data_IF_371428293509
#
_entry.id   IF_371428293509
#
_cell.length_a   1.000
_cell.length_b   1.000
_cell.length_c   1.000
_cell.angle_alpha   90.00
_cell.angle_beta   90.00
_cell.angle_gamma   90.00
#
_symmetry.space_group_name_H-M   'P 1'
#
loop_
_entity.id
_entity.type
_entity.pdbx_description
1 polymer ?
#
# COMPACT_ATOMS: atom_id res chain seq x y z
N UNK A 1 -6.57 -28.56 -0.74
CA UNK A 1 -5.32 -28.00 -0.84
C UNK A 1 -4.23 -28.73 -0.16
N UNK A 2 -3.09 -29.08 -1.10
CA UNK A 2 -2.22 -30.07 -0.77
C UNK A 2 -1.14 -29.25 0.33
N UNK A 3 -0.25 -29.45 0.55
CA UNK A 3 0.47 -28.58 1.41
C UNK A 3 1.74 -27.41 0.67
N UNK A 4 2.07 -27.69 -0.80
CA UNK A 4 3.11 -26.98 -1.47
C UNK A 4 1.51 -25.81 -2.10
N UNK A 5 0.32 -25.92 -2.11
CA UNK A 5 -0.54 -24.89 -2.27
C UNK A 5 -0.90 -24.19 -1.35
N UNK A 6 -1.31 -24.36 0.05
CA UNK A 6 -0.79 -23.69 1.11
C UNK A 6 0.25 -23.27 1.38
N UNK A 7 1.89 -23.62 1.22
CA UNK A 7 2.48 -22.95 1.19
C UNK A 7 3.20 -21.56 0.57
N UNK A 8 2.25 -21.96 -1.27
CA UNK A 8 2.23 -20.91 -2.14
C UNK A 8 1.56 -19.74 -1.63
N UNK A 9 0.31 -20.22 -1.01
CA UNK A 9 -0.50 -19.09 -0.60
C UNK A 9 0.25 -18.11 0.38
N UNK A 10 0.35 -18.95 1.91
CA UNK A 10 1.19 -18.37 2.67
C UNK A 10 2.79 -17.13 2.11
N UNK A 11 2.93 -17.85 1.66
CA UNK A 11 4.02 -16.80 0.62
C UNK A 11 3.68 -16.16 -0.02
N UNK A 12 2.58 -16.14 -0.55
CA UNK A 12 2.31 -14.72 -1.45
C UNK A 12 1.63 -13.56 -0.67
N UNK A 13 0.98 -14.06 0.83
CA UNK A 13 0.41 -13.22 1.97
C UNK A 13 1.44 -12.36 2.33
N UNK A 14 2.12 -13.35 2.59
CA UNK A 14 3.83 -12.57 3.61
C UNK A 14 4.68 -11.60 2.82
N UNK A 15 4.65 -12.19 1.30
CA UNK A 15 5.10 -10.85 0.11
C UNK A 15 4.06 -9.64 0.28
N UNK A 16 2.92 -9.91 0.18
CA UNK A 16 1.81 -8.54 0.83
C UNK A 16 2.24 -8.07 1.97
N UNK A 17 2.32 -9.01 3.49
CA UNK A 17 2.57 -8.16 4.05
C UNK A 17 3.53 -7.21 4.37
N UNK A 18 4.80 -8.06 3.88
CA UNK A 18 5.67 -7.36 3.85
C UNK A 18 5.46 -5.70 3.15
N UNK A 19 5.47 -5.91 2.17
CA UNK A 19 4.77 -4.95 0.86
C UNK A 19 4.04 -3.76 1.83
N UNK A 20 2.91 -4.15 2.58
CA UNK A 20 1.85 -3.09 3.46
C UNK A 20 2.61 -2.87 4.38
N UNK A 21 3.62 -3.46 5.55
CA UNK A 21 4.92 -2.28 6.41
C UNK A 21 5.13 -1.10 5.89
N UNK A 22 5.98 -1.83 4.75
CA UNK A 22 6.55 -0.48 3.57
C UNK A 22 5.71 0.35 3.45
N UNK A 23 4.54 0.21 3.08
CA UNK A 23 3.71 1.01 2.62
C UNK A 23 3.47 1.80 3.47
N UNK A 24 2.60 1.40 5.20
CA UNK A 24 2.83 1.94 6.09
C UNK A 24 3.97 3.03 6.58
N UNK A 25 5.37 2.22 6.31
CA UNK A 25 6.24 2.96 7.18
C UNK A 25 6.30 4.56 6.27
N UNK A 26 6.62 4.49 4.68
CA UNK A 26 6.49 5.38 3.68
C UNK A 26 5.58 6.61 4.10
N UNK A 27 3.92 5.74 4.09
CA UNK A 27 3.05 6.84 4.38
C UNK A 27 3.36 7.56 5.72
N UNK A 28 3.44 6.96 7.04
CA UNK A 28 3.74 8.15 8.62
C UNK A 28 5.01 8.50 8.43
N UNK A 29 5.94 8.23 7.79
CA UNK A 29 7.04 8.94 7.62
C UNK A 29 6.78 10.36 6.39
N UNK A 30 6.06 10.60 5.69
CA UNK A 30 5.25 11.49 4.69
C UNK A 30 4.62 12.90 5.59
N UNK A 31 3.79 11.55 6.26
CA UNK A 31 2.57 12.43 7.41
C UNK A 31 3.34 12.82 8.05
N UNK A 32 4.37 12.67 9.02
CA UNK A 32 5.55 13.49 9.88
C UNK A 32 5.63 14.52 9.19
N UNK A 33 6.46 14.19 8.00
CA UNK A 33 7.39 15.35 7.35
C UNK A 33 6.29 16.50 7.27
N UNK A 34 5.11 16.23 6.53
CA UNK A 34 3.79 17.37 6.49
C UNK A 34 3.54 17.99 7.26
N UNK A 35 3.10 17.12 8.77
CA UNK A 35 2.79 17.96 9.99
C UNK A 35 3.94 18.70 10.31
N UNK A 36 5.85 18.12 10.24
CA UNK A 36 6.41 19.23 10.79
C UNK A 36 6.75 20.40 9.88
N UNK A 37 6.34 20.35 8.19
CA UNK A 37 6.38 21.48 7.77
C UNK A 37 5.41 22.63 7.98
N UNK A 38 4.24 21.92 8.34
CA UNK A 38 2.89 23.17 9.17
C UNK A 38 3.58 23.79 10.30
N UNK A 39 4.47 23.03 11.33
CA UNK A 39 4.37 23.54 12.53
C UNK A 39 5.78 23.89 13.16
N UNK A 40 6.69 23.25 12.48
CA UNK A 40 8.56 24.11 12.36
C UNK A 40 8.89 24.42 10.97
N UNK A 41 8.12 25.06 10.24
CA UNK A 41 8.91 25.43 9.08
C UNK A 41 10.25 25.64 8.80
N UNK A 42 10.61 26.15 9.77
CA UNK A 42 12.47 26.70 9.99
C UNK A 42 13.15 25.72 10.02
N UNK A 43 12.73 24.94 10.94
CA UNK A 43 13.27 23.27 10.89
C UNK A 43 13.97 22.26 9.59
N UNK A 44 12.53 22.93 8.34
CA UNK A 44 13.08 22.12 7.16
C UNK A 44 13.54 23.33 6.35
N UNK A 45 13.21 23.86 6.25
CA UNK A 45 13.97 25.37 5.12
C UNK A 45 15.52 25.57 5.30
N UNK A 46 16.01 24.54 6.66
CA UNK A 46 18.00 25.21 6.38
C UNK A 46 18.05 24.35 5.39
N UNK A 47 16.97 23.11 5.01
CA UNK A 47 18.12 21.54 3.94
C UNK A 47 16.61 21.85 2.97
N UNK A 48 16.38 22.97 2.22
CA UNK A 48 15.14 23.13 1.10
C UNK A 48 15.09 21.77 0.54
N UNK A 49 16.25 21.57 -0.64
CA UNK A 49 16.78 20.74 -1.89
C UNK A 49 16.66 19.22 -0.87
N UNK A 50 17.36 18.67 0.17
CA UNK A 50 17.60 17.77 0.64
C UNK A 50 15.79 17.24 1.40
N UNK A 51 15.32 18.14 1.61
CA UNK A 51 13.55 17.64 2.15
C UNK A 51 12.89 17.46 0.56
N UNK A 52 12.75 17.92 0.03
CA UNK A 52 12.66 17.81 -0.91
C UNK A 52 12.49 16.45 -2.04
N UNK A 53 14.21 16.07 -1.93
CA UNK A 53 14.59 15.11 -2.53
C UNK A 53 14.07 13.79 -1.62
N UNK A 54 13.79 13.73 -0.23
CA UNK A 54 13.78 13.06 0.24
C UNK A 54 11.91 13.06 0.49
N UNK A 55 11.28 14.02 0.40
CA UNK A 55 9.70 13.76 0.16
C UNK A 55 9.96 12.81 -1.15
N UNK A 56 10.25 13.11 -2.37
CA UNK A 56 10.30 12.67 -4.05
C UNK A 56 10.46 11.28 -3.64
N UNK A 57 11.70 10.90 -3.03
CA UNK A 57 11.85 9.30 -3.11
C UNK A 57 11.04 8.38 -2.17
N UNK A 58 10.45 8.92 -0.84
CA UNK A 58 9.86 8.31 -0.46
C UNK A 58 8.12 8.30 -0.90
N UNK A 59 7.72 9.20 -1.70
CA UNK A 59 6.15 9.06 -2.74
C UNK A 59 6.46 8.27 -3.36
N UNK A 60 7.57 8.39 -4.27
CA UNK A 60 7.67 6.87 -5.22
C UNK A 60 7.56 5.70 -4.77
N UNK A 61 8.99 5.82 -3.25
CA UNK A 61 8.77 4.33 -3.05
C UNK A 61 7.39 3.33 -2.79
N UNK A 62 6.42 4.73 -1.86
CA UNK A 62 5.62 4.76 -1.62
C UNK A 62 4.09 4.34 -2.63
N UNK A 63 4.49 4.91 -3.63
CA UNK A 63 3.36 4.63 -5.10
C UNK A 63 3.60 3.44 -5.82
N UNK A 64 4.97 3.11 -5.50
CA UNK A 64 5.65 1.72 -5.98
C UNK A 64 4.64 0.61 -5.46
N UNK A 65 5.42 0.45 -3.93
CA UNK A 65 4.31 -0.01 -3.08
C UNK A 65 2.68 -0.11 -3.50
N UNK A 66 2.45 0.65 -3.05
CA UNK A 66 0.65 0.50 -3.20
C UNK A 66 0.33 0.17 -4.12
N UNK A 67 1.01 0.31 -5.78
CA UNK A 67 0.88 -0.13 -7.01
C UNK A 67 1.11 -1.45 -6.97
N UNK A 68 2.02 -2.18 -6.74
CA UNK A 68 2.28 -3.66 -6.47
C UNK A 68 0.60 -4.41 -5.85
N UNK A 69 -0.01 -4.26 -4.97
CA UNK A 69 -1.34 -4.33 -4.63
C UNK A 69 -2.03 -4.65 -5.79
N UNK A 70 -2.05 -3.71 -6.57
CA UNK A 70 -3.14 -3.68 -7.77
C UNK A 70 -2.84 -3.86 -8.89
N UNK A 71 -1.70 -4.63 -9.20
CA UNK A 71 -1.23 -4.82 -10.58
C UNK A 71 -1.96 -5.36 -11.21
N UNK A 72 -2.23 -5.60 -12.20
CA UNK A 72 -2.86 -6.93 -13.11
C UNK A 72 -1.70 -7.95 -13.59
N UNK A 73 -0.56 -7.31 -13.72
CA UNK A 73 0.13 -7.69 -15.15
C UNK A 73 0.57 -8.85 -14.77
N UNK A 74 1.33 -10.11 -15.51
CA UNK A 74 1.29 -11.31 -15.50
C UNK A 74 1.92 -11.85 -14.52
N UNK A 75 3.35 -11.14 -14.05
CA UNK A 75 4.29 -11.28 -13.16
C UNK A 75 4.35 -10.39 -12.34
N UNK A 76 3.34 -9.65 -11.62
CA UNK A 76 2.88 -9.23 -10.28
C UNK A 76 2.69 -10.10 -9.54
N UNK A 77 2.52 -9.90 -8.58
CA UNK A 77 2.69 -10.50 -6.73
C UNK A 77 1.82 -9.98 -5.80
N UNK A 78 0.97 -9.33 -6.62
CA UNK A 78 -0.51 -8.20 -6.53
C UNK A 78 -1.89 -9.09 -5.57
N UNK A 79 -2.70 -8.10 -5.25
CA UNK A 79 -4.05 -9.07 -4.66
C UNK A 79 -4.44 -9.71 -6.29
N UNK A 80 -4.41 -9.49 -7.52
CA UNK A 80 -4.93 -10.15 -8.99
C UNK A 80 -4.38 -11.66 -8.73
N UNK A 81 -3.28 -11.61 -8.30
CA UNK A 81 -2.24 -12.90 -8.48
C UNK A 81 -2.54 -14.04 -7.37
N UNK A 82 -3.13 -13.31 -6.29
CA UNK A 82 -3.33 -13.65 -5.14
C UNK A 82 -5.01 -14.18 -5.42
N UNK A 83 -5.61 -13.89 -5.61
CA UNK A 83 -7.23 -14.50 -6.23
C UNK A 83 -7.26 -15.34 -6.93
N UNK A 84 -6.46 -15.19 -8.41
CA UNK A 84 -5.76 -16.27 -9.31
C UNK A 84 -5.34 -17.51 -8.81
N UNK A 85 -4.75 -17.53 -7.37
CA UNK A 85 -4.38 -18.70 -6.85
C UNK A 85 -5.61 -19.27 -6.21
N UNK A 86 -5.94 -18.15 -5.31
CA UNK A 86 -7.07 -18.44 -4.47
C UNK A 86 -7.89 -19.64 -5.11
N UNK A 87 -8.69 -19.33 -6.33
CA UNK A 87 -9.53 -20.16 -7.17
C UNK A 87 -9.39 -20.88 -7.76
N UNK A 88 -8.16 -20.98 -7.95
CA UNK A 88 -7.25 -22.45 -8.74
C UNK A 88 -7.39 -23.06 -7.53
N UNK A 89 -6.70 -22.88 -6.10
CA UNK A 89 -6.34 -23.98 -5.13
C UNK A 89 -7.94 -24.13 -4.24
N UNK A 90 -8.83 -23.07 -4.10
CA UNK A 90 -10.00 -23.71 -3.51
C UNK A 90 -11.61 -23.53 -4.19
N UNK A 91 -11.45 -23.93 -5.24
CA UNK A 91 -12.81 -23.48 -6.46
C UNK A 91 -14.06 -24.00 -5.53
N UNK A 92 -14.05 -24.90 -4.56
CA UNK A 92 -15.40 -25.11 -3.87
C UNK A 92 -15.95 -24.82 -2.59
N UNK A 93 -14.90 -23.58 -2.10
CA UNK A 93 -14.88 -22.70 -1.01
C UNK A 93 -15.97 -21.26 -1.57
N UNK A 94 -17.70 -21.53 -1.61
CA UNK A 94 -18.39 -20.50 -2.18
C UNK A 94 -18.40 -19.48 -1.24
N UNK A 95 -18.02 -18.65 0.20
CA UNK A 95 -17.56 -18.04 0.77
C UNK A 95 -16.35 -17.52 0.65
N UNK A 96 -15.38 -18.06 -0.08
CA UNK A 96 -14.12 -17.29 -0.01
C UNK A 96 -14.32 -16.47 -1.88
N UNK A 97 -14.94 -17.58 -2.33
CA UNK A 97 -15.08 -17.09 -4.25
C UNK A 97 -16.08 -15.84 -3.88
N UNK A 98 -16.75 -15.84 -3.09
CA UNK A 98 -17.87 -14.11 -2.89
C UNK A 98 -16.61 -12.96 -2.00
N UNK A 99 -15.90 -13.33 -1.12
CA UNK A 99 -15.06 -12.86 -0.45
C UNK A 99 -14.44 -12.19 -1.91
N UNK A 100 -13.36 -12.80 -2.63
CA UNK A 100 -12.62 -12.79 -3.73
C UNK A 100 -13.42 -11.63 -4.61
N UNK A 101 -14.84 -12.08 -5.71
CA UNK A 101 -15.61 -10.63 -5.85
C UNK A 101 -15.66 -9.95 -5.31
N UNK A 102 -16.11 -9.33 -4.14
CA UNK A 102 -16.17 -8.52 -2.95
C UNK A 102 -15.08 -6.97 -3.10
N UNK A 103 -13.98 -7.93 -2.75
CA UNK A 103 -12.84 -7.67 -2.72
C UNK A 103 -12.11 -6.87 -4.00
N UNK A 104 -11.82 -7.67 -5.25
CA UNK A 104 -12.11 -6.95 -6.08
C UNK A 104 -12.79 -6.17 -7.27
N UNK A 105 -14.28 -6.00 -6.94
CA UNK A 105 -14.95 -5.27 -6.64
C UNK A 105 -14.95 -3.45 -6.05
N UNK A 106 -14.12 -3.84 -5.05
CA UNK A 106 -14.36 -3.07 -3.85
C UNK A 106 -12.74 -2.48 -4.26
N UNK A 107 -11.82 -2.68 -4.88
CA UNK A 107 -10.56 -2.46 -5.55
C UNK A 107 -10.65 -1.85 -7.14
N UNK A 108 -11.58 -2.20 -7.75
CA UNK A 108 -11.67 -1.80 -9.24
C UNK A 108 -12.46 -0.22 -8.94
N UNK A 109 -13.11 -0.32 -7.57
CA UNK A 109 -14.29 1.20 -7.99
C UNK A 109 -13.78 2.16 -6.54
N UNK A 110 -12.70 1.51 -5.88
CA UNK A 110 -11.63 2.20 -5.34
C UNK A 110 -11.24 3.44 -6.07
N UNK A 111 -11.45 4.89 -6.29
CA UNK A 111 -10.68 5.76 -6.83
C UNK A 111 -9.30 5.94 -6.68
N UNK A 112 -9.23 5.79 -5.54
CA UNK A 112 -7.74 5.95 -4.94
C UNK A 112 -6.57 5.27 -5.74
N UNK A 113 -7.25 4.14 -5.88
CA UNK A 113 -6.39 2.56 -6.31
C UNK A 113 -6.30 3.57 -8.11
N UNK A 114 -7.16 3.54 -8.79
CA UNK A 114 -7.13 3.84 -10.46
C UNK A 114 -6.88 5.09 -10.66
N UNK A 115 -6.37 6.10 -9.38
CA UNK A 115 -5.36 7.14 -10.03
C UNK A 115 -3.74 6.55 -9.41
N UNK A 116 -3.57 5.57 -8.70
CA UNK A 116 -2.34 5.20 -8.58
C UNK A 116 -1.81 4.44 -10.12
N UNK A 117 -3.04 3.72 -10.24
CA UNK A 117 -2.88 3.41 -11.87
C UNK A 117 -2.19 4.31 -12.95
N UNK A 118 -3.48 4.86 -12.58
CA UNK A 118 -2.76 5.98 -13.53
C UNK A 118 -1.71 7.15 -13.77
N UNK A 119 -1.11 7.41 -12.82
CA UNK A 119 0.29 7.67 -12.82
C UNK A 119 1.24 6.65 -13.29
N UNK A 120 1.07 5.06 -12.50
CA UNK A 120 2.17 4.32 -12.80
C UNK A 120 2.24 4.23 -14.40
N UNK A 121 1.10 4.11 -14.89
CA UNK A 121 0.88 3.94 -16.43
C UNK A 121 1.40 5.14 -17.52
N UNK A 122 0.59 6.35 -17.20
CA UNK A 122 1.16 7.60 -18.07
C UNK A 122 1.21 8.02 -17.49
N UNK A 123 2.22 8.63 -16.31
CA UNK A 123 3.60 9.24 -16.30
C UNK A 123 4.77 8.57 -15.77
N UNK A 124 4.66 7.32 -15.27
CA UNK A 124 5.95 6.54 -14.62
C UNK A 124 6.64 5.51 -15.64
N UNK A 125 5.42 5.25 -16.29
CA UNK A 125 5.99 3.70 -16.98
C UNK A 125 5.91 3.83 -18.32
N UNK A 126 5.32 4.64 -18.86
CA UNK A 126 5.47 4.63 -20.71
C UNK A 126 5.29 6.00 -21.35
N UNK A 127 5.70 7.36 -20.36
CA UNK A 127 6.12 8.73 -20.17
C UNK A 127 5.09 9.22 -21.37
N UNK A 128 3.78 8.88 -21.07
CA UNK A 128 2.66 9.29 -22.54
C UNK A 128 2.51 10.87 -22.73
N UNK A 129 2.05 11.30 -23.56
CA UNK A 129 1.73 13.02 -23.69
C UNK A 129 0.70 13.55 -22.77
N UNK A 130 -0.20 12.70 -21.92
CA UNK A 130 -0.67 12.49 -20.69
C UNK A 130 0.32 13.73 -19.43
N UNK A 131 1.27 12.79 -19.23
CA UNK A 131 2.40 13.59 -18.80
C UNK A 131 2.56 15.37 -18.55
N UNK A 132 2.42 15.80 -19.78
CA UNK A 132 2.15 17.48 -20.37
C UNK A 132 1.01 17.80 -20.27
N UNK A 133 -0.28 17.21 -19.60
CA UNK A 133 -1.65 16.81 -19.31
C UNK A 133 -1.78 17.88 -17.81
N UNK A 134 -2.38 19.24 -18.46
CA UNK A 134 -2.67 20.13 -16.89
C UNK A 134 -3.89 19.36 -16.58
N UNK A 135 -4.84 18.56 -16.71
CA UNK A 135 -6.16 18.32 -16.42
C UNK A 135 -5.52 17.17 -15.74
N UNK A 136 -4.65 15.91 -16.59
CA UNK A 136 -4.34 15.10 -15.95
C UNK A 136 -4.35 14.94 -14.24
N UNK A 137 -2.90 15.88 -13.87
CA UNK A 137 -2.25 16.28 -12.73
C UNK A 137 -3.57 16.94 -11.37
N UNK A 138 -4.89 17.37 -12.44
CA UNK A 138 -5.81 17.69 -10.98
C UNK A 138 -6.59 16.45 -10.57
N UNK A 139 -6.60 16.18 -12.09
CA UNK A 139 -8.01 14.59 -11.56
C UNK A 139 -7.42 13.34 -11.03
N UNK A 140 -5.70 13.10 -10.83
CA UNK A 140 -5.05 12.00 -10.32
C UNK A 140 -4.21 12.77 -9.11
N UNK A 141 -4.60 13.98 -8.20
CA UNK A 141 -4.06 13.93 -7.47
C UNK A 141 -4.89 13.13 -6.42
N UNK A 142 -3.29 12.87 -5.51
CA UNK A 142 -4.32 12.10 -4.19
C UNK A 142 -3.98 12.85 -2.56
N UNK A 143 -4.59 12.99 -1.75
CA UNK A 143 -4.46 13.91 -0.70
C UNK A 143 -4.05 12.18 0.09
N UNK A 144 -3.40 12.65 1.17
CA UNK A 144 -2.60 11.74 2.39
C UNK A 144 -3.88 11.07 2.79
N UNK A 145 -4.86 11.49 2.81
CA UNK A 145 -6.40 11.03 3.39
C UNK A 145 -6.78 9.88 2.16
N UNK A 146 -6.70 10.11 1.38
CA UNK A 146 -7.14 9.02 0.43
C UNK A 146 -6.35 7.96 0.50
N UNK A 147 -4.74 7.90 0.24
CA UNK A 147 -3.68 7.27 0.45
C UNK A 147 -3.49 6.45 1.54
N UNK A 148 -4.15 7.00 3.04
CA UNK A 148 -4.52 6.55 4.15
C UNK A 148 -5.83 5.59 3.83
N UNK A 149 -6.74 5.78 3.54
CA UNK A 149 -7.76 4.90 2.87
C UNK A 149 -7.69 3.71 2.27
N UNK A 150 -6.81 3.98 1.00
CA UNK A 150 -6.14 2.99 0.18
C UNK A 150 -5.29 2.27 1.31
N UNK A 151 -4.53 2.25 1.91
CA UNK A 151 -4.08 1.27 2.53
C UNK A 151 -4.50 0.69 3.50
N UNK A 152 -5.55 1.53 4.28
CA UNK A 152 -6.67 0.62 5.59
C UNK A 152 -7.73 -0.84 4.57
N UNK A 153 -7.61 -0.29 3.31
CA UNK A 153 -8.85 -1.10 2.26
C UNK A 153 -7.50 -2.41 1.99
N UNK A 154 -6.65 -2.22 1.89
CA UNK A 154 -5.54 -3.21 1.24
C UNK A 154 -5.48 -3.88 2.64
N UNK A 155 -5.11 -3.70 3.67
CA UNK A 155 -5.00 -4.30 5.20
C UNK A 155 -5.84 -4.97 5.04
N UNK A 156 -7.43 -4.41 5.47
CA UNK A 156 -8.16 -4.90 5.44
C UNK A 156 -8.77 -6.64 4.79
N UNK A 157 -8.67 -6.23 3.62
CA UNK A 157 -8.50 -7.50 2.41
C UNK A 157 -7.75 -8.35 2.72
N UNK A 158 -6.05 -7.97 3.19
CA UNK A 158 -5.24 -9.20 3.06
C UNK A 158 -5.40 -9.81 4.54
N UNK A 159 -6.09 -8.90 5.54
CA UNK A 159 -6.11 -9.63 7.11
C UNK A 159 -7.57 -10.57 6.63
N UNK A 160 -8.05 -10.46 5.99
CA UNK A 160 -9.56 -11.24 5.81
C UNK A 160 -8.73 -12.22 5.06
N UNK A 161 -8.03 -12.73 4.31
CA UNK A 161 -7.27 -14.15 3.66
C UNK A 161 -6.41 -14.62 4.54
N UNK A 162 -5.81 -13.83 5.33
CA UNK A 162 -4.54 -14.44 6.23
C UNK A 162 -5.30 -15.03 7.37
N UNK A 163 -6.37 -14.66 8.00
CA UNK A 163 -7.19 -14.98 9.36
C UNK A 163 -8.11 -16.27 8.58
N UNK A 164 -8.85 -16.04 7.35
CA UNK A 164 -9.70 -17.27 6.78
C UNK A 164 -8.35 -18.54 6.37
N UNK A 165 -7.37 -18.56 6.32
CA UNK A 165 -6.59 -19.50 5.32
C UNK A 165 -5.29 -19.83 6.28
N UNK A 166 -4.89 -18.77 7.32
CA UNK A 166 -3.71 -19.26 7.76
C UNK A 166 -4.00 -19.34 9.19
N UNK A 167 -5.10 -18.62 9.51
CA UNK A 167 -5.78 -18.26 10.95
C UNK A 167 -4.57 -17.93 11.95
N UNK A 168 -3.65 -16.55 11.37
CA UNK A 168 -3.16 -16.06 12.06
C UNK A 168 -3.44 -14.12 11.65
N UNK A 169 -2.81 -13.38 12.37
CA UNK A 169 -3.44 -12.00 12.19
C UNK A 169 -1.77 -11.62 11.63
N UNK A 170 -1.79 -10.59 10.86
CA UNK A 170 -0.87 -10.06 9.84
C UNK A 170 -0.09 -9.08 10.78
N UNK A 171 1.00 -9.21 10.95
CA UNK A 171 1.80 -8.42 12.07
C UNK A 171 2.19 -7.31 11.38
N UNK A 172 1.27 -6.33 10.94
CA UNK A 172 1.22 -5.49 9.90
C UNK A 172 1.13 -4.31 10.36
N UNK A 173 0.41 -4.41 11.56
CA UNK A 173 -0.47 -3.11 12.94
C UNK A 173 1.02 -2.78 13.82
N UNK A 174 1.28 -1.31 14.05
CA UNK A 174 1.99 -1.10 15.03
C UNK A 174 3.22 -1.46 15.22
N UNK A 175 4.17 -0.63 15.71
CA UNK A 175 5.39 -1.11 16.46
C UNK A 175 4.23 -1.88 17.94
N UNK A 176 5.21 -2.84 18.12
CA UNK A 176 4.71 -3.48 19.25
C UNK A 176 4.26 -2.34 20.94
N UNK A 177 3.61 -1.85 21.77
CA UNK A 177 3.45 -1.20 22.75
C UNK A 177 4.88 -0.61 23.36
N UNK A 178 5.88 -1.87 23.35
CA UNK A 178 7.39 -1.08 23.95
C UNK A 178 7.93 -0.52 22.71
N UNK A 179 7.48 -0.74 21.61
CA UNK A 179 8.47 0.24 20.75
C UNK A 179 7.77 1.50 20.60
N UNK A 180 6.54 1.33 20.62
CA UNK A 180 5.40 2.94 20.77
C UNK A 180 6.38 3.70 22.22
N UNK A 181 6.52 2.41 23.23
CA UNK A 181 6.94 3.14 24.33
C UNK A 181 8.77 4.01 24.31
N UNK A 182 9.49 3.01 23.43
CA UNK A 182 10.16 3.74 23.61
C UNK A 182 11.06 4.65 22.63
N UNK A 183 10.19 4.59 21.54
CA UNK A 183 9.86 5.53 20.41
C UNK A 183 9.51 7.12 21.27
N UNK A 184 8.72 7.07 22.01
CA UNK A 184 8.06 7.92 22.92
C UNK A 184 9.00 8.51 24.22
N UNK A 185 9.70 7.58 24.86
CA UNK A 185 10.49 8.28 25.69
C UNK A 185 11.89 8.83 25.03
N UNK A 186 12.05 8.36 23.92
CA UNK A 186 13.06 9.37 22.76
C UNK A 186 12.95 10.33 22.19
N UNK A 187 11.56 10.84 22.06
CA UNK A 187 10.89 12.05 21.58
C UNK A 187 11.03 12.94 23.14
N UNK A 188 10.90 12.51 24.25
CA UNK A 188 10.70 13.17 25.46
C UNK A 188 11.98 13.41 25.85
N UNK A 189 13.11 13.54 25.50
CA UNK A 189 14.33 13.50 26.10
C UNK A 189 14.98 14.65 25.29
N UNK A 190 14.44 15.60 24.02
CA UNK A 190 14.36 16.34 23.45
C UNK A 190 14.07 17.69 24.10
#
# INVERSE_FOLDING_TARGET
MNANQRKKIEETIDGLCENLVWAWAYFRTLAGLHEVAKTSKESLDAYPQLISCVYHGLFDALFLRLHHFIDGSRNAGGFPSLFKILRRYCPVDTDLMRQIEEDERRLREEASAQKINNWRNQVVAHFTSARNDPDFFSDNRLRLSEISGLIVLLENCLEGYSMKLLQRENDTRYPSDEVINEVSRLLKQR
#
